data_IF_951581735244
#
_entry.id   IF_951581735244
#
_cell.length_a   1.000
_cell.length_b   1.000
_cell.length_c   1.000
_cell.angle_alpha   90.00
_cell.angle_beta   90.00
_cell.angle_gamma   90.00
#
_symmetry.space_group_name_H-M   'P 1'
#
loop_
_entity.id
_entity.type
_entity.pdbx_description
1 polymer ?
#
# COMPACT_ATOMS: atom_id res chain seq x y z
N UNK A 1 -7.52 13.41 -10.57
CA UNK A 1 -8.66 13.10 -9.20
C UNK A 1 -7.52 12.23 -8.67
N UNK A 2 -7.53 12.38 -7.03
CA UNK A 2 -6.27 11.71 -6.39
C UNK A 2 -7.29 10.56 -6.01
N UNK A 3 -6.44 9.21 -5.42
CA UNK A 3 -6.71 7.48 -5.33
C UNK A 3 -7.80 8.34 -3.71
N UNK A 4 -8.79 7.33 -3.50
CA UNK A 4 -9.49 7.93 -2.64
C UNK A 4 -8.77 7.02 -1.62
N UNK A 5 -9.70 7.10 0.48
CA UNK A 5 -9.18 6.32 1.50
C UNK A 5 -9.77 5.21 1.06
N UNK A 6 -10.68 4.89 0.70
CA UNK A 6 -11.26 3.23 0.54
C UNK A 6 -10.93 2.34 -0.88
N UNK A 7 -10.18 3.27 -1.64
CA UNK A 7 -9.06 2.58 -2.58
C UNK A 7 -7.83 2.27 -1.73
N UNK A 8 -7.17 3.02 -0.96
CA UNK A 8 -6.35 2.91 -0.37
C UNK A 8 -6.45 1.76 0.79
N UNK A 9 -7.82 1.60 1.15
CA UNK A 9 -7.72 0.32 2.12
C UNK A 9 -8.25 -0.78 1.43
N UNK A 10 -8.31 -0.87 0.15
CA UNK A 10 -8.21 -2.06 -0.89
C UNK A 10 -6.98 -2.59 -1.00
N UNK A 11 -6.12 -1.43 -1.27
CA UNK A 11 -4.05 -2.21 -1.03
C UNK A 11 -3.97 -2.37 0.09
N UNK A 12 -4.76 -2.61 1.25
CA UNK A 12 -3.98 -2.74 2.52
C UNK A 12 -4.56 -4.75 2.76
N UNK A 13 -6.02 -4.66 2.45
CA UNK A 13 -6.78 -5.88 2.31
C UNK A 13 -5.78 -6.94 1.36
N UNK A 14 -5.36 -6.36 0.27
CA UNK A 14 -4.59 -7.18 -0.51
C UNK A 14 -3.24 -7.23 -0.14
N UNK A 15 -2.40 -6.81 0.39
CA UNK A 15 -1.25 -6.87 1.39
C UNK A 15 -1.77 -7.79 2.12
N UNK A 16 -2.32 -7.96 3.19
CA UNK A 16 -2.31 -8.34 4.23
C UNK A 16 -3.14 -10.05 3.93
N UNK A 17 -3.86 -10.58 2.87
CA UNK A 17 -4.16 -11.47 2.42
C UNK A 17 -3.23 -12.27 1.22
N UNK A 18 -2.38 -11.55 0.68
CA UNK A 18 -1.41 -12.18 -0.37
C UNK A 18 -0.04 -11.92 -0.24
N UNK A 19 0.65 -12.54 0.62
CA UNK A 19 2.31 -12.63 0.92
C UNK A 19 2.61 -12.23 -0.90
N UNK A 20 2.20 -13.12 -1.87
CA UNK A 20 3.31 -12.85 -2.94
C UNK A 20 2.98 -11.30 -3.95
N UNK A 21 1.33 -10.47 -3.52
CA UNK A 21 1.74 -9.21 -3.71
C UNK A 21 2.41 -8.50 -2.68
N UNK A 22 2.64 -8.38 -1.66
CA UNK A 22 3.21 -7.71 -0.25
C UNK A 22 4.90 -7.55 -1.12
N UNK A 23 5.07 -9.12 -0.96
CA UNK A 23 6.48 -8.60 -1.67
C UNK A 23 6.88 -8.35 -3.45
N UNK A 24 5.68 -8.20 -4.19
CA UNK A 24 5.26 -8.31 -5.70
C UNK A 24 6.38 -9.21 -6.11
N UNK A 25 6.21 -10.23 -5.77
CA UNK A 25 7.00 -11.59 -6.17
C UNK A 25 5.74 -12.55 -6.93
N UNK A 26 6.49 -13.46 -8.12
CA UNK A 26 5.75 -14.29 -8.75
C UNK A 26 6.24 -15.38 -8.18
N UNK A 27 4.89 -16.49 -7.55
CA UNK A 27 5.08 -17.60 -6.95
C UNK A 27 5.84 -18.51 -8.15
N UNK A 28 6.96 -19.61 -8.00
CA UNK A 28 7.33 -20.29 -9.24
C UNK A 28 6.04 -21.37 -8.93
N UNK A 29 5.47 -21.79 -8.30
CA UNK A 29 4.18 -22.76 -8.49
C UNK A 29 3.06 -22.18 -8.78
N UNK A 30 2.48 -20.64 -8.72
CA UNK A 30 1.56 -20.27 -9.70
C UNK A 30 2.33 -18.92 -10.25
N UNK A 31 2.45 -19.41 -11.72
CA UNK A 31 3.41 -17.93 -12.37
C UNK A 31 2.21 -16.74 -12.66
N UNK A 32 0.73 -17.31 -12.66
CA UNK A 32 -0.47 -16.13 -13.08
C UNK A 32 -0.78 -15.32 -11.97
N UNK A 33 -0.57 -15.84 -10.49
CA UNK A 33 -1.55 -15.52 -9.14
C UNK A 33 -1.22 -14.10 -9.26
N UNK A 34 0.00 -13.20 -9.35
CA UNK A 34 0.45 -12.00 -8.95
C UNK A 34 -0.38 -11.09 -10.16
N UNK A 35 -0.68 -11.62 -11.34
CA UNK A 35 -1.41 -10.75 -12.75
C UNK A 35 -2.86 -11.14 -12.03
N UNK A 36 -3.52 -11.98 -11.83
CA UNK A 36 -4.93 -12.88 -11.56
C UNK A 36 -5.26 -11.76 -10.31
N UNK A 37 -4.51 -11.57 -9.13
CA UNK A 37 -4.87 -10.72 -7.84
C UNK A 37 -4.85 -8.82 -8.23
N UNK A 38 -3.85 -8.54 -9.09
CA UNK A 38 -4.18 -7.71 -9.86
C UNK A 38 -5.43 -6.91 -10.80
N UNK A 39 -5.80 -7.97 -11.21
CA UNK A 39 -6.72 -8.24 -12.24
C UNK A 39 -8.02 -7.81 -11.12
N UNK A 40 -8.31 -8.87 -9.98
CA UNK A 40 -9.12 -9.03 -9.01
C UNK A 40 -8.99 -7.00 -8.44
N UNK A 41 -8.35 -6.39 -8.17
CA UNK A 41 -8.08 -5.98 -7.15
C UNK A 41 -8.39 -4.63 -8.03
N UNK A 42 -7.95 -4.49 -9.40
CA UNK A 42 -8.11 -3.48 -10.07
C UNK A 42 -9.56 -3.18 -10.60
N UNK A 43 -10.48 -4.47 -10.49
CA UNK A 43 -11.74 -4.18 -10.83
C UNK A 43 -12.69 -3.75 -9.32
N UNK A 44 -11.82 -4.42 -7.96
CA UNK A 44 -12.73 -3.32 -6.64
C UNK A 44 -12.16 -2.60 -6.88
N UNK A 45 -11.15 -1.86 -7.31
CA UNK A 45 -10.46 -0.33 -7.12
C UNK A 45 -11.16 0.55 -7.81
N UNK A 46 -11.78 0.10 -9.15
CA UNK A 46 -12.66 0.68 -10.09
C UNK A 46 -14.58 0.79 -9.49
N UNK A 47 -14.26 -0.30 -8.78
CA UNK A 47 -15.81 -0.32 -7.89
C UNK A 47 -16.04 0.13 -6.99
N UNK A 48 -15.24 1.10 -6.83
CA UNK A 48 -15.31 1.46 -4.91
C UNK A 48 -15.66 2.84 -5.11
N UNK A 49 -15.60 3.33 -6.49
CA UNK A 49 -16.09 5.34 -6.56
C UNK A 49 -14.88 5.68 -5.93
N UNK A 50 -14.55 6.57 -6.98
CA UNK A 50 -13.35 7.40 -7.20
C UNK A 50 -12.66 6.97 -8.89
N UNK A 51 -11.16 7.70 -8.91
CA UNK A 51 -10.86 7.51 -10.45
C UNK A 51 -10.52 6.05 -10.52
N UNK A 52 -11.41 5.64 -11.99
CA UNK A 52 -10.95 4.47 -12.64
C UNK A 52 -9.73 4.58 -13.03
N UNK A 53 -8.90 3.70 -13.35
CA UNK A 53 -7.63 3.42 -14.17
C UNK A 53 -7.38 2.01 -14.41
N UNK A 54 -6.42 1.74 -15.21
CA UNK A 54 -6.09 0.68 -15.82
C UNK A 54 -4.94 -0.06 -15.14
N UNK A 55 -4.89 -1.50 -15.03
CA UNK A 55 -3.86 -1.95 -14.00
C UNK A 55 -2.63 -1.37 -14.06
N UNK A 56 -1.91 -1.23 -15.16
CA UNK A 56 -0.69 -0.70 -15.19
C UNK A 56 -0.49 0.77 -13.84
N UNK A 57 -1.63 1.14 -14.44
CA UNK A 57 -1.73 3.23 -13.43
C UNK A 57 -2.12 2.38 -12.35
N UNK A 58 -2.36 1.16 -12.09
CA UNK A 58 -2.69 0.97 -10.56
C UNK A 58 -1.26 0.46 -10.02
N UNK A 59 -0.52 0.04 -10.71
CA UNK A 59 0.75 -0.53 -10.26
C UNK A 59 1.42 0.43 -9.79
N UNK A 60 1.17 1.52 -11.24
CA UNK A 60 2.43 2.56 -10.43
C UNK A 60 1.99 3.72 -9.11
N UNK A 61 0.53 3.83 -9.57
CA UNK A 61 0.06 4.38 -7.91
C UNK A 61 0.27 3.56 -6.71
N UNK A 62 0.21 2.43 -6.66
CA UNK A 62 0.73 1.55 -5.28
C UNK A 62 2.14 1.92 -5.45
N UNK A 63 2.91 1.84 -6.36
CA UNK A 63 4.53 1.74 -6.37
C UNK A 63 4.91 3.74 -5.58
N UNK A 64 4.15 4.30 -6.14
CA UNK A 64 4.35 5.64 -5.82
C UNK A 64 3.85 5.54 -4.02
N UNK A 65 3.17 5.04 -3.93
CA UNK A 65 1.97 5.37 -2.58
C UNK A 65 3.10 4.52 -1.66
N UNK A 66 3.59 3.63 -2.12
CA UNK A 66 4.20 2.56 -1.06
C UNK A 66 5.65 3.14 -0.75
N UNK A 67 6.30 3.97 -2.01
CA UNK A 67 7.29 4.85 -1.57
C UNK A 67 7.10 5.50 -0.66
N UNK A 68 6.05 6.48 -0.81
CA UNK A 68 5.78 7.64 -0.01
C UNK A 68 5.82 7.22 1.85
N UNK A 69 4.89 6.52 1.90
CA UNK A 69 4.59 5.19 3.11
C UNK A 69 5.86 4.87 4.04
N UNK A 70 7.05 4.49 2.91
CA UNK A 70 8.51 4.31 3.77
C UNK A 70 9.13 5.42 4.02
N UNK A 71 9.00 6.65 3.38
CA UNK A 71 9.57 7.83 3.51
C UNK A 71 9.53 8.66 4.71
N UNK A 72 7.87 8.46 4.80
CA UNK A 72 6.81 8.84 5.95
C UNK A 72 7.53 7.89 7.26
N UNK A 73 7.72 6.45 7.22
CA UNK A 73 8.27 5.76 8.32
C UNK A 73 9.41 6.01 8.79
N UNK A 74 10.36 6.03 7.38
CA UNK A 74 12.03 6.70 7.87
C UNK A 74 11.73 7.95 8.21
N UNK A 75 10.94 9.15 8.15
CA UNK A 75 11.55 10.46 8.74
C UNK A 75 10.48 10.40 10.52
N UNK A 76 9.70 9.70 10.32
CA UNK A 76 9.32 9.46 12.00
C UNK A 76 10.33 8.40 12.60
N UNK A 77 11.22 7.42 12.12
CA UNK A 77 11.95 6.66 12.92
C UNK A 77 12.70 7.95 13.39
N UNK A 78 13.66 8.83 12.20
CA UNK A 78 15.08 9.88 12.53
C UNK A 78 13.93 10.58 13.89
N UNK A 79 13.15 10.79 13.53
CA UNK A 79 12.33 12.17 14.43
C UNK A 79 12.63 11.64 15.23
N UNK A 80 12.00 10.01 15.94
CA UNK A 80 12.12 9.32 17.41
C UNK A 80 13.80 9.20 17.68
N UNK A 81 14.60 9.36 16.92
CA UNK A 81 15.93 9.09 17.34
C UNK A 81 16.46 10.61 17.66
N UNK A 82 16.04 11.30 16.81
CA UNK A 82 17.17 12.77 17.60
C UNK A 82 15.92 13.76 18.62
N UNK A 83 15.23 12.91 18.65
CA UNK A 83 13.89 14.02 20.18
C UNK A 83 13.68 12.90 21.06
N UNK A 84 14.69 12.77 22.50
CA UNK A 84 14.52 12.33 23.63
C UNK A 84 13.46 12.28 24.32
N UNK A 85 12.17 12.90 23.49
CA UNK A 85 10.35 13.66 24.09
C UNK A 85 9.50 13.21 23.05
N UNK A 86 8.50 12.15 23.44
CA UNK A 86 7.46 11.81 23.21
C UNK A 86 6.99 12.76 22.45
N UNK A 87 6.51 12.73 21.02
CA UNK A 87 5.09 12.85 20.24
C UNK A 87 4.90 11.63 19.70
N UNK A 88 3.36 11.40 20.48
CA UNK A 88 2.89 9.98 19.82
C UNK A 88 3.01 9.54 18.28
N UNK A 89 4.20 9.14 17.43
CA UNK A 89 4.48 8.76 16.11
C UNK A 89 2.96 7.95 15.70
N UNK A 90 2.30 7.40 16.74
CA UNK A 90 0.80 6.79 16.45
C UNK A 90 -0.76 7.64 16.25
N UNK A 91 -0.01 8.82 16.02
CA UNK A 91 -0.99 9.69 15.48
C UNK A 91 -1.21 10.30 14.40
N UNK A 92 0.53 10.30 13.64
CA UNK A 92 0.41 10.56 12.20
C UNK A 92 0.93 9.31 11.20
N UNK A 93 0.91 8.49 12.31
CA UNK A 93 1.02 6.82 11.28
C UNK A 93 -0.58 6.78 10.98
N UNK A 94 -1.33 6.73 9.90
CA UNK A 94 -2.51 6.17 9.43
C UNK A 94 -2.47 4.54 9.70
N UNK A 95 -3.18 3.87 10.11
CA UNK A 95 -3.11 2.73 10.46
C UNK A 95 -2.76 1.96 9.23
N UNK A 96 -3.18 2.51 8.50
CA UNK A 96 -2.86 2.02 6.97
C UNK A 96 -1.17 2.06 6.64
N UNK A 97 -0.32 2.81 7.02
CA UNK A 97 1.04 2.84 7.24
C UNK A 97 2.07 2.04 7.64
N UNK A 98 1.37 1.23 9.32
CA UNK A 98 1.95 0.43 10.00
C UNK A 98 1.36 -0.93 9.60
N UNK A 99 0.82 -1.23 8.63
CA UNK A 99 0.80 -2.47 7.94
C UNK A 99 1.67 -2.62 6.84
N UNK A 100 2.36 -1.12 6.14
CA UNK A 100 3.27 -1.42 5.04
C UNK A 100 5.13 -1.81 5.06
N UNK A 101 5.18 -2.05 6.33
CA UNK A 101 6.92 -1.98 7.24
C UNK A 101 6.75 -2.92 7.36
N UNK A 102 6.29 -4.26 6.81
CA UNK A 102 6.99 -5.54 6.70
C UNK A 102 7.60 -6.14 5.60
#
# INVERSE_FOLDING_TARGET
MKTTPDQYRLYLEMLESNVHFRENKIAPDNPTGLTDSWEKLGKSLNGSGGPQRNIAEWKRVFTDWKSQVRKRARLIRNFMKETGNVRDPEKDLTEIEKNCCF
#
